data_IF_182114192147
#
_entry.id   IF_182114192147
#
_cell.length_a   1.000
_cell.length_b   1.000
_cell.length_c   1.000
_cell.angle_alpha   90.00
_cell.angle_beta   90.00
_cell.angle_gamma   90.00
#
_symmetry.space_group_name_H-M   'P 1'
#
loop_
_entity.id
_entity.type
_entity.pdbx_description
1 polymer ?
#
# COMPACT_ATOMS: atom_id res chain seq x y z
N UNK A 1 32.91 13.87 10.36
CA UNK A 1 32.00 14.91 11.60
C UNK A 1 31.06 15.62 10.62
N UNK A 2 31.97 16.67 9.58
CA UNK A 2 31.54 16.95 8.29
C UNK A 2 30.69 16.46 7.37
N UNK A 3 30.99 15.22 7.09
CA UNK A 3 30.13 14.43 6.18
C UNK A 3 28.96 14.03 6.81
N UNK A 4 28.90 13.72 8.14
CA UNK A 4 27.59 13.25 9.10
C UNK A 4 26.51 14.29 9.24
N UNK A 5 27.26 15.39 9.54
CA UNK A 5 26.88 17.08 9.24
C UNK A 5 26.01 17.03 7.83
N UNK A 6 26.69 16.75 6.88
CA UNK A 6 26.57 17.24 5.66
C UNK A 6 24.69 16.27 5.27
N UNK A 7 24.90 15.47 5.59
CA UNK A 7 23.71 13.90 5.50
C UNK A 7 22.48 14.77 6.62
N UNK A 8 23.01 15.06 7.69
CA UNK A 8 21.77 15.10 8.48
C UNK A 8 21.36 16.70 8.23
N UNK A 9 21.49 17.62 7.49
CA UNK A 9 21.50 19.04 7.02
C UNK A 9 20.85 18.78 5.33
N UNK A 10 21.16 17.95 4.75
CA UNK A 10 20.46 17.20 3.66
C UNK A 10 19.10 16.73 3.43
N UNK A 11 19.18 15.49 4.58
CA UNK A 11 17.70 15.09 5.18
C UNK A 11 16.83 15.79 5.78
N UNK A 12 16.91 17.29 6.60
CA UNK A 12 16.48 17.83 7.41
C UNK A 12 15.12 18.66 5.72
N UNK A 13 16.46 19.18 5.25
CA UNK A 13 16.11 19.97 4.07
C UNK A 13 15.11 19.09 3.33
N UNK A 14 15.31 18.03 2.68
CA UNK A 14 14.43 17.49 2.37
C UNK A 14 13.44 17.36 2.77
N UNK A 15 12.50 16.77 4.06
CA UNK A 15 11.94 16.67 4.93
C UNK A 15 10.90 18.03 4.95
N UNK A 16 11.79 18.79 5.01
CA UNK A 16 11.12 20.08 5.13
C UNK A 16 10.27 20.78 3.42
N UNK A 17 10.42 20.03 2.90
CA UNK A 17 10.10 19.94 1.47
C UNK A 17 9.15 19.44 0.82
N UNK A 18 8.77 17.94 1.62
CA UNK A 18 8.26 16.96 1.26
C UNK A 18 6.77 17.41 1.00
N UNK A 19 5.71 17.03 -0.03
CA UNK A 19 4.57 17.49 0.38
C UNK A 19 4.24 16.24 1.43
N UNK A 20 2.76 16.86 1.85
CA UNK A 20 1.96 15.82 3.07
C UNK A 20 1.65 14.92 2.51
N UNK A 21 2.14 13.36 2.64
CA UNK A 21 2.07 11.98 1.95
C UNK A 21 1.13 11.47 3.24
N UNK A 22 -0.23 11.39 3.32
CA UNK A 22 -0.94 10.65 4.35
C UNK A 22 -0.54 9.00 3.69
N UNK A 23 0.22 8.56 4.22
CA UNK A 23 1.17 7.27 4.01
C UNK A 23 0.75 6.76 5.36
N UNK A 24 1.48 5.34 5.49
CA UNK A 24 1.53 4.41 6.87
C UNK A 24 0.84 2.97 6.96
N UNK A 25 1.10 2.71 8.11
CA UNK A 25 -0.39 1.68 8.53
C UNK A 25 -1.44 2.02 8.34
N UNK A 26 -1.92 2.98 8.08
CA UNK A 26 -3.51 3.01 8.47
C UNK A 26 -3.52 3.30 7.02
N UNK A 27 -2.94 3.91 5.97
CA UNK A 27 -3.13 3.97 4.72
C UNK A 27 -2.93 2.82 4.00
N UNK A 28 -1.94 1.87 4.65
CA UNK A 28 -1.60 0.52 4.26
C UNK A 28 -3.31 -0.33 4.11
N UNK A 29 -3.88 -0.04 5.31
CA UNK A 29 -4.80 -0.65 5.76
C UNK A 29 -6.13 -0.18 5.10
N UNK A 30 -6.29 0.83 4.73
CA UNK A 30 -7.12 1.12 3.99
C UNK A 30 -7.45 0.79 2.04
N UNK A 31 -6.34 0.42 1.88
CA UNK A 31 -5.75 0.35 0.62
C UNK A 31 -5.69 -1.47 0.62
N UNK A 32 -5.62 -2.46 1.24
CA UNK A 32 -6.06 -3.61 2.06
C UNK A 32 -7.45 -4.09 1.55
N UNK A 33 -8.25 -2.91 2.72
CA UNK A 33 -9.49 -3.11 2.29
C UNK A 33 -10.16 -2.58 0.91
N UNK A 34 -9.87 -2.25 0.22
CA UNK A 34 -10.35 -1.82 -1.05
C UNK A 34 -9.96 -3.08 -1.81
N UNK A 35 -8.53 -3.48 -2.49
CA UNK A 35 -8.15 -4.36 -2.81
C UNK A 35 -9.35 -5.85 -2.21
N UNK A 36 -9.64 -6.27 -0.94
CA UNK A 36 -10.86 -7.24 -0.72
C UNK A 36 -11.95 -6.70 -1.05
N UNK A 37 -12.46 -5.46 -0.74
CA UNK A 37 -13.98 -5.80 -1.93
C UNK A 37 -14.09 -5.74 -3.16
N UNK A 38 -12.80 -5.20 -4.04
CA UNK A 38 -13.21 -5.71 -5.38
C UNK A 38 -12.65 -7.35 -5.55
N UNK A 39 -11.63 -8.02 -4.82
CA UNK A 39 -11.37 -9.57 -4.82
C UNK A 39 -13.50 -10.11 -4.52
N UNK A 40 -13.50 -9.49 -3.35
CA UNK A 40 -15.21 -10.19 -3.49
C UNK A 40 -16.04 -10.11 -4.72
N UNK A 41 -15.88 -8.91 -5.10
CA UNK A 41 -16.44 -8.43 -6.26
C UNK A 41 -16.39 -9.63 -7.68
N UNK A 42 -15.23 -9.85 -7.84
CA UNK A 42 -14.71 -10.24 -8.33
C UNK A 42 -14.69 -12.35 -8.58
N UNK A 43 -15.13 -12.56 -7.44
CA UNK A 43 -15.61 -13.62 -6.46
C UNK A 43 -16.65 -14.18 -6.78
N UNK A 44 -17.58 -13.11 -6.56
CA UNK A 44 -18.78 -12.88 -6.91
C UNK A 44 -19.44 -13.07 -8.68
N UNK A 45 -19.02 -12.62 -9.35
CA UNK A 45 -18.99 -12.23 -10.34
C UNK A 45 -18.59 -13.76 -11.28
N UNK A 46 -17.50 -14.82 -10.58
CA UNK A 46 -16.93 -15.91 -10.82
C UNK A 46 -18.23 -16.71 -10.19
N UNK A 47 -19.07 -16.50 -9.53
CA UNK A 47 -20.46 -17.39 -8.98
C UNK A 47 -19.74 -18.51 -7.79
N UNK A 48 -18.72 -18.06 -7.27
CA UNK A 48 -17.93 -18.40 -6.10
C UNK A 48 -18.12 -17.42 -4.91
N UNK A 49 -17.52 -17.96 -3.41
CA UNK A 49 -17.42 -17.12 -2.05
C UNK A 49 -16.08 -16.96 -2.09
N UNK A 50 -15.50 -15.71 -2.01
CA UNK A 50 -13.98 -15.49 -1.66
C UNK A 50 -13.90 -16.67 -0.37
N UNK A 51 -12.84 -16.94 0.06
CA UNK A 51 -12.17 -18.26 0.89
C UNK A 51 -13.11 -19.43 1.01
N UNK A 52 -13.89 -19.55 0.13
CA UNK A 52 -14.63 -21.26 -0.16
C UNK A 52 -13.93 -21.92 -1.40
N UNK A 53 -13.62 -21.22 -2.58
CA UNK A 53 -12.95 -21.65 -3.88
C UNK A 53 -12.21 -21.12 -4.35
N UNK A 54 -11.42 -21.48 -4.91
CA UNK A 54 -10.23 -20.72 -5.85
C UNK A 54 -10.73 -20.44 -7.25
N UNK A 55 -10.48 -18.94 -7.10
CA UNK A 55 -10.78 -18.44 -8.78
C UNK A 55 -9.45 -18.11 -8.71
N UNK A 56 -8.85 -18.51 -9.73
CA UNK A 56 -7.22 -18.31 -9.82
C UNK A 56 -6.86 -16.45 -10.50
N UNK A 57 -7.58 -15.86 -11.09
CA UNK A 57 -7.56 -14.86 -11.79
C UNK A 57 -7.84 -13.95 -10.84
N UNK A 58 -9.28 -14.07 -10.11
CA UNK A 58 -9.54 -12.98 -8.64
C UNK A 58 -7.90 -13.43 -7.87
N UNK A 59 -7.18 -14.55 -7.18
CA UNK A 59 -6.37 -14.36 -6.86
C UNK A 59 -5.19 -13.59 -6.87
N UNK A 60 -5.21 -13.77 -8.66
CA UNK A 60 -4.07 -12.69 -8.78
C UNK A 60 -4.10 -11.82 -9.16
N UNK A 61 -5.28 -10.99 -9.25
CA UNK A 61 -5.61 -9.74 -9.49
C UNK A 61 -5.55 -9.18 -7.78
N UNK A 62 -5.93 -9.55 -6.63
CA UNK A 62 -5.96 -9.29 -5.21
C UNK A 62 -4.48 -9.09 -5.14
N UNK A 63 -3.58 -10.17 -5.65
CA UNK A 63 -1.94 -10.15 -5.14
C UNK A 63 -1.16 -8.97 -5.74
N UNK A 64 -1.37 -8.50 -6.99
CA UNK A 64 -1.00 -7.25 -7.62
C UNK A 64 -1.66 -6.59 -7.02
N UNK A 65 -2.66 -5.97 -6.46
CA UNK A 65 -3.60 -4.78 -5.63
C UNK A 65 -2.79 -4.81 -4.67
N UNK A 66 -2.22 -6.02 -3.80
CA UNK A 66 -1.87 -6.04 -2.59
C UNK A 66 -0.51 -5.80 -2.51
N UNK A 67 0.27 -5.56 -3.32
CA UNK A 67 1.82 -5.57 -3.85
C UNK A 67 1.98 -3.83 -3.62
N UNK A 68 0.83 -3.52 -4.44
CA UNK A 68 1.28 -1.80 -4.94
C UNK A 68 0.58 -1.18 -3.05
N UNK A 69 0.16 -1.93 -2.52
CA UNK A 69 -0.60 -1.61 -1.35
C UNK A 69 1.15 -1.04 0.01
N UNK A 70 2.08 -1.80 -0.53
CA UNK A 70 3.25 -1.89 0.04
C UNK A 70 3.82 -0.30 -0.21
N UNK A 71 3.46 0.48 -1.11
CA UNK A 71 4.00 1.82 -1.12
C UNK A 71 2.99 2.96 -0.49
N UNK A 72 1.76 2.43 0.01
CA UNK A 72 0.79 3.25 1.18
C UNK A 72 1.74 2.78 2.13
N UNK A 73 1.71 1.87 2.62
CA UNK A 73 2.35 1.39 3.68
C UNK A 73 3.94 1.74 4.09
N UNK A 74 4.85 2.14 3.11
CA UNK A 74 6.15 2.70 3.39
C UNK A 74 6.31 3.44 3.03
N UNK A 75 5.21 4.97 2.90
CA UNK A 75 5.16 5.86 2.88
C UNK A 75 4.92 6.80 4.32
N UNK A 76 5.89 7.54 4.49
CA UNK A 76 6.04 8.53 6.12
C UNK A 76 4.81 8.63 6.24
N UNK A 77 4.02 8.69 7.50
CA UNK A 77 2.81 9.32 7.71
C UNK A 77 3.32 10.59 8.57
N UNK A 78 2.42 11.78 8.46
CA UNK A 78 2.19 12.82 9.25
C UNK A 78 2.38 12.87 10.09
#
# INVERSE_FOLDING_TARGET
MRLLYLLVVAMLLLAAVAPPVQGGPAAYGVCQSGCNALAVACYLAAGSVMGVGSVPACNAALGVCMTACIAAGAAPTI
#
